data_IF_722423779148
#
_entry.id   IF_722423779148
#
_cell.length_a   1.000
_cell.length_b   1.000
_cell.length_c   1.000
_cell.angle_alpha   90.00
_cell.angle_beta   90.00
_cell.angle_gamma   90.00
#
_symmetry.space_group_name_H-M   'P 1'
#
loop_
_entity.id
_entity.type
_entity.pdbx_description
1 polymer ?
#
# COMPACT_ATOMS: atom_id res chain seq x y z
N UNK A 1 -12.57 59.87 45.55
CA UNK A 1 -11.39 58.36 45.76
C UNK A 1 -12.22 57.03 45.07
N UNK A 2 -11.45 56.40 44.04
CA UNK A 2 -11.07 55.35 43.65
C UNK A 2 -12.26 54.56 42.80
N UNK A 3 -11.98 54.70 41.27
CA UNK A 3 -12.49 54.13 40.85
C UNK A 3 -12.25 52.49 40.99
N UNK A 4 -13.01 51.28 40.85
CA UNK A 4 -13.16 49.72 40.72
C UNK A 4 -13.93 49.84 39.48
N UNK A 5 -14.04 49.43 38.04
CA UNK A 5 -12.95 48.41 37.87
C UNK A 5 -13.80 47.05 38.03
N UNK A 6 -15.07 46.44 36.77
CA UNK A 6 -14.65 45.43 36.10
C UNK A 6 -15.47 44.70 35.47
N UNK A 7 -15.20 44.70 33.96
CA UNK A 7 -16.42 43.99 32.86
C UNK A 7 -16.07 42.68 33.17
N UNK A 8 -17.14 42.20 33.39
CA UNK A 8 -17.18 40.29 33.25
C UNK A 8 -17.75 39.75 31.65
N UNK A 9 -16.63 39.75 30.92
CA UNK A 9 -16.51 39.23 29.30
C UNK A 9 -16.25 37.71 30.15
N UNK A 10 -17.77 37.35 29.68
CA UNK A 10 -17.86 35.90 29.59
C UNK A 10 -17.68 35.22 28.08
N UNK A 11 -16.73 35.17 27.35
CA UNK A 11 -16.60 34.95 26.06
C UNK A 11 -16.62 32.92 26.30
N UNK A 12 -17.93 32.84 24.96
CA UNK A 12 -17.60 31.09 24.38
C UNK A 12 -16.08 30.68 23.86
N UNK A 13 -15.59 29.92 24.71
CA UNK A 13 -14.11 29.68 23.85
C UNK A 13 -14.84 28.70 23.32
N UNK A 14 -14.94 28.21 22.03
CA UNK A 14 -15.13 27.47 21.06
C UNK A 14 -13.74 26.89 20.45
N UNK A 15 -13.63 26.14 21.08
CA UNK A 15 -12.47 25.27 21.12
C UNK A 15 -12.80 24.62 19.94
N UNK A 16 -12.40 24.64 18.86
CA UNK A 16 -12.21 24.14 17.30
C UNK A 16 -11.08 22.71 17.78
N UNK A 17 -11.10 21.72 18.41
CA UNK A 17 -10.25 20.97 18.19
C UNK A 17 -10.31 20.33 16.89
N UNK A 18 -8.92 20.57 16.48
CA UNK A 18 -8.79 20.08 14.65
C UNK A 18 -8.42 18.73 14.73
N UNK A 19 -8.98 18.03 15.25
CA UNK A 19 -8.75 16.46 15.27
C UNK A 19 -8.72 16.14 13.28
N UNK A 20 -7.26 16.07 13.14
CA UNK A 20 -7.18 15.67 11.60
C UNK A 20 -7.82 14.60 10.94
N UNK A 21 -8.93 14.32 10.27
CA UNK A 21 -9.83 13.35 9.51
C UNK A 21 -9.53 12.38 8.99
N UNK A 22 -8.15 11.52 9.19
CA UNK A 22 -7.44 10.53 8.52
C UNK A 22 -8.89 10.05 7.85
N UNK A 23 -9.05 10.75 6.12
CA UNK A 23 -9.92 9.87 5.38
C UNK A 23 -9.31 8.50 4.94
N UNK A 24 -10.24 7.75 4.72
CA UNK A 24 -9.69 6.27 3.79
C UNK A 24 -9.63 6.62 2.46
N UNK A 25 -8.18 6.13 1.89
CA UNK A 25 -8.20 6.61 1.06
C UNK A 25 -7.63 5.43 0.17
N UNK A 26 -7.34 4.90 -1.34
CA UNK A 26 -7.12 3.88 -1.79
C UNK A 26 -5.64 4.54 -3.16
N UNK A 27 -4.54 3.66 -3.15
CA UNK A 27 -4.16 3.80 -4.39
C UNK A 27 -3.90 2.97 -5.41
N UNK A 28 -4.53 2.43 -6.14
CA UNK A 28 -3.81 1.66 -7.55
C UNK A 28 -2.88 1.64 -8.30
N UNK A 29 -2.11 0.36 -8.10
CA UNK A 29 -0.80 0.42 -8.84
C UNK A 29 -0.94 -0.90 -9.74
N UNK A 30 0.24 -0.86 -10.88
CA UNK A 30 0.84 -2.34 -11.63
C UNK A 30 1.45 -3.04 -10.74
N UNK A 31 1.46 -4.49 -10.98
CA UNK A 31 2.42 -4.84 -10.24
C UNK A 31 2.33 -6.62 -10.20
N UNK A 32 3.17 -7.87 -10.30
CA UNK A 32 4.73 -6.70 -11.04
C UNK A 32 4.49 -6.21 -12.00
N UNK A 33 5.49 -4.96 -12.23
CA UNK A 33 5.57 -4.37 -13.66
C UNK A 33 6.83 -5.02 -14.56
N UNK A 34 7.03 -4.07 -15.61
CA UNK A 34 8.30 -4.17 -16.48
C UNK A 34 9.63 -3.52 -15.61
N UNK A 35 9.16 -2.72 -14.48
CA UNK A 35 10.10 -1.75 -13.72
C UNK A 35 10.98 -2.97 -12.10
N UNK A 36 9.93 -4.06 -12.32
CA UNK A 36 9.96 -4.90 -11.00
C UNK A 36 11.79 -5.58 -10.89
N UNK A 37 11.93 -5.18 -9.59
CA UNK A 37 13.22 -6.07 -9.66
C UNK A 37 12.91 -7.65 -9.11
N UNK A 38 13.38 -8.61 -10.24
CA UNK A 38 12.91 -10.13 -10.41
C UNK A 38 14.32 -11.08 -9.89
N UNK A 39 14.28 -11.48 -8.60
CA UNK A 39 15.24 -12.92 -8.64
C UNK A 39 14.18 -14.04 -8.55
N UNK A 40 14.94 -14.95 -9.71
CA UNK A 40 14.26 -16.27 -10.08
C UNK A 40 15.19 -17.07 -10.89
N UNK A 41 15.23 -18.23 -11.48
CA UNK A 41 16.20 -18.62 -12.27
C UNK A 41 16.25 -18.24 -13.54
N UNK A 42 15.52 -17.56 -13.60
CA UNK A 42 15.42 -16.77 -15.65
C UNK A 42 15.45 -15.04 -15.62
N UNK A 43 14.37 -15.00 -14.61
CA UNK A 43 14.40 -13.57 -14.30
C UNK A 43 13.34 -13.19 -15.37
N UNK A 44 13.33 -12.82 -16.65
CA UNK A 44 12.43 -12.27 -17.97
C UNK A 44 12.22 -13.63 -18.87
N UNK A 45 11.13 -13.97 -18.78
CA UNK A 45 11.06 -15.03 -19.57
C UNK A 45 10.39 -14.58 -21.18
N UNK A 46 9.57 -13.47 -21.30
CA UNK A 46 8.79 -12.42 -22.40
C UNK A 46 8.91 -10.90 -21.69
N UNK A 47 8.73 -10.38 -22.74
CA UNK A 47 7.80 -9.00 -22.49
C UNK A 47 7.00 -8.65 -21.64
N UNK A 48 5.95 -9.97 -21.30
CA UNK A 48 4.93 -9.81 -20.35
C UNK A 48 4.97 -11.12 -19.28
N UNK A 49 6.06 -11.41 -19.29
CA UNK A 49 6.22 -12.37 -18.47
C UNK A 49 7.64 -12.30 -17.15
N UNK A 50 7.65 -12.91 -16.13
CA UNK A 50 8.49 -13.18 -15.10
C UNK A 50 8.89 -14.05 -14.77
N UNK A 51 10.13 -15.21 -14.72
CA UNK A 51 10.43 -16.28 -13.49
C UNK A 51 10.92 -17.24 -13.97
N UNK A 52 9.90 -18.56 -13.58
CA UNK A 52 10.57 -19.66 -12.93
C UNK A 52 10.96 -19.33 -11.54
N UNK A 53 10.15 -19.24 -10.79
CA UNK A 53 10.06 -19.36 -9.50
C UNK A 53 10.03 -20.80 -8.56
N UNK A 54 10.47 -21.10 -7.87
CA UNK A 54 10.38 -22.27 -6.63
C UNK A 54 11.02 -22.65 -5.77
N UNK A 55 12.25 -21.48 -5.97
CA UNK A 55 13.52 -21.17 -4.70
C UNK A 55 13.93 -20.52 -3.90
N UNK A 56 13.49 -20.74 -2.07
CA UNK A 56 13.71 -19.93 -1.10
C UNK A 56 15.02 -19.76 -1.07
N UNK A 57 15.93 -20.98 -1.26
CA UNK A 57 17.14 -20.93 -1.14
C UNK A 57 18.00 -19.78 -2.10
N UNK A 58 17.61 -20.08 -3.21
CA UNK A 58 17.63 -19.13 -4.24
C UNK A 58 17.68 -17.61 -4.16
N UNK A 59 16.58 -17.14 -2.84
CA UNK A 59 16.48 -15.86 -3.19
C UNK A 59 14.93 -14.99 -4.12
N UNK A 60 14.24 -16.50 -4.60
CA UNK A 60 13.34 -15.81 -5.60
C UNK A 60 11.94 -15.32 -4.86
N UNK A 61 12.28 -14.05 -6.06
CA UNK A 61 11.33 -12.85 -5.71
C UNK A 61 10.89 -12.30 -6.46
N UNK A 62 10.21 -11.39 -6.50
CA UNK A 62 9.74 -10.25 -7.40
C UNK A 62 9.09 -9.11 -5.95
N UNK A 63 10.14 -7.51 -6.54
CA UNK A 63 9.89 -6.43 -5.31
C UNK A 63 9.95 -5.14 -6.75
N UNK A 64 8.93 -4.05 -6.35
CA UNK A 64 8.41 -3.18 -6.79
C UNK A 64 8.60 -1.67 -5.86
N UNK A 65 8.89 -0.61 -5.64
CA UNK A 65 9.21 0.62 -4.96
C UNK A 65 7.97 1.24 -6.27
N UNK A 66 7.30 2.45 -4.90
CA UNK A 66 6.25 3.44 -5.76
C UNK A 66 6.46 4.32 -4.86
N UNK A 67 7.52 5.21 -5.36
CA UNK A 67 7.59 6.68 -4.62
C UNK A 67 6.41 7.54 -4.84
N UNK A 68 6.17 8.82 -3.97
CA UNK A 68 5.21 9.44 -3.30
C UNK A 68 4.15 9.23 -3.77
N UNK A 69 3.80 7.62 -3.14
CA UNK A 69 2.40 7.60 -3.69
C UNK A 69 1.39 8.46 -2.73
N UNK A 70 1.79 8.98 -1.48
CA UNK A 70 0.50 10.06 -0.95
C UNK A 70 -0.08 9.06 0.21
N UNK A 71 0.31 7.64 0.04
CA UNK A 71 -0.75 7.08 0.69
C UNK A 71 -0.34 6.77 1.98
N UNK A 72 -0.81 6.83 3.22
CA UNK A 72 -0.04 6.97 5.08
C UNK A 72 -0.94 5.52 5.51
N UNK A 73 -0.35 4.92 6.32
CA UNK A 73 -0.82 3.85 7.08
C UNK A 73 -1.41 2.47 6.37
N UNK A 74 -0.97 2.32 5.53
CA UNK A 74 -1.62 1.36 5.03
C UNK A 74 -2.07 -0.14 5.36
N UNK A 75 -3.62 -0.69 5.65
CA UNK A 75 -4.05 -1.75 6.46
C UNK A 75 -4.69 -2.63 5.44
N UNK A 76 -4.80 -2.50 3.96
CA UNK A 76 -4.99 -3.38 3.11
C UNK A 76 -4.48 -3.65 1.82
N UNK A 77 -4.67 -4.82 1.27
CA UNK A 77 -3.80 -4.96 -0.03
C UNK A 77 -5.55 -5.70 -0.83
N UNK A 78 -5.00 -5.46 -2.54
CA UNK A 78 -6.22 -6.57 -3.00
C UNK A 78 -5.00 -6.72 -4.50
N UNK A 79 -4.41 -7.85 -4.72
CA UNK A 79 -3.73 -7.84 -5.96
C UNK A 79 -3.95 -8.83 -6.95
N UNK A 80 -3.91 -8.67 -8.12
CA UNK A 80 -4.30 -9.79 -9.20
C UNK A 80 -2.98 -10.27 -9.44
N UNK A 81 -3.13 -11.73 -9.38
CA UNK A 81 -1.59 -12.15 -9.62
C UNK A 81 -2.12 -13.42 -10.89
N UNK A 82 -1.63 -13.09 -12.02
CA UNK A 82 -1.51 -14.00 -13.46
C UNK A 82 -0.47 -14.85 -13.05
N UNK A 83 -0.75 -16.18 -13.05
CA UNK A 83 0.21 -17.00 -13.60
C UNK A 83 -0.04 -17.58 -14.48
N UNK A 84 1.22 -17.52 -15.18
CA UNK A 84 1.36 -17.49 -17.09
C UNK A 84 1.55 -19.09 -17.35
N UNK A 85 2.62 -19.59 -16.34
CA UNK A 85 3.27 -20.80 -16.44
C UNK A 85 2.70 -21.60 -15.08
N UNK A 86 2.22 -23.09 -14.91
CA UNK A 86 2.24 -23.83 -14.25
C UNK A 86 3.35 -25.04 -14.77
N UNK A 87 4.36 -25.38 -14.04
CA UNK A 87 4.60 -26.63 -14.54
C UNK A 87 5.34 -27.63 -13.44
N UNK A 88 4.69 -27.23 -11.86
CA UNK A 88 4.88 -28.10 -10.77
C UNK A 88 4.73 -29.60 -11.13
N UNK A 89 5.39 -30.62 -10.71
CA UNK A 89 4.69 -32.17 -10.44
C UNK A 89 3.74 -32.17 -10.01
N UNK A 90 2.99 -33.12 -9.38
CA UNK A 90 1.54 -33.41 -8.87
C UNK A 90 2.11 -33.53 -7.37
N UNK A 91 1.22 -32.77 -6.59
CA UNK A 91 1.87 -32.46 -4.85
C UNK A 91 2.83 -31.51 -4.65
N UNK A 92 3.39 -30.69 -5.45
CA UNK A 92 4.17 -29.33 -5.38
C UNK A 92 3.54 -28.02 -5.31
N UNK A 93 3.25 -27.27 -4.50
CA UNK A 93 3.46 -25.95 -4.70
C UNK A 93 4.43 -25.14 -4.55
N UNK A 94 4.11 -23.72 -4.51
CA UNK A 94 5.21 -22.81 -4.84
C UNK A 94 4.09 -21.67 -3.58
N UNK A 95 5.13 -21.44 -2.30
CA UNK A 95 4.29 -20.99 -1.36
C UNK A 95 5.45 -19.20 -1.46
N UNK A 96 4.54 -17.89 -0.93
CA UNK A 96 4.70 -16.69 -1.20
C UNK A 96 4.72 -15.69 -0.14
N UNK A 97 5.61 -15.16 0.33
CA UNK A 97 5.33 -14.06 1.51
C UNK A 97 4.68 -13.00 0.60
N UNK A 98 4.08 -12.45 1.21
CA UNK A 98 3.71 -10.86 0.89
C UNK A 98 3.99 -9.76 1.77
N UNK A 99 4.83 -9.01 1.19
CA UNK A 99 5.67 -7.60 1.65
C UNK A 99 4.78 -6.83 1.15
N UNK A 100 4.68 -5.82 2.29
CA UNK A 100 4.52 -4.31 2.00
C UNK A 100 5.56 -3.23 2.91
N UNK A 101 6.01 -2.52 1.77
CA UNK A 101 7.00 -1.54 2.53
C UNK A 101 7.92 -2.68 3.67
N UNK A 102 8.18 -3.85 3.07
CA UNK A 102 9.13 -5.01 3.28
C UNK A 102 8.85 -5.77 5.22
N UNK A 103 7.64 -4.79 5.57
CA UNK A 103 6.76 -5.84 6.29
C UNK A 103 6.03 -6.92 5.31
N UNK A 104 6.18 -8.35 6.20
CA UNK A 104 4.85 -9.58 5.79
C UNK A 104 3.75 -9.22 5.72
N UNK A 105 2.87 -8.93 5.21
CA UNK A 105 1.23 -8.80 5.88
C UNK A 105 0.23 -10.24 5.69
N UNK A 106 0.90 -11.17 4.87
CA UNK A 106 0.21 -12.63 4.52
C UNK A 106 0.95 -13.59 3.95
N UNK A 107 0.34 -14.36 3.00
CA UNK A 107 0.74 -15.67 2.67
C UNK A 107 -0.01 -15.49 1.23
N UNK A 108 0.47 -16.25 0.26
CA UNK A 108 -0.24 -16.56 -1.37
C UNK A 108 0.31 -18.13 -1.84
N UNK A 109 -0.23 -19.03 -2.36
CA UNK A 109 0.50 -20.59 -2.71
C UNK A 109 -0.19 -20.47 -3.59
N UNK A 110 0.60 -21.18 -4.80
CA UNK A 110 -0.21 -21.99 -6.02
C UNK A 110 0.63 -23.31 -6.43
N UNK A 111 -0.45 -24.34 -6.61
CA UNK A 111 0.04 -25.57 -6.25
C UNK A 111 -0.33 -26.25 -7.95
N UNK A 112 0.52 -27.52 -7.95
CA UNK A 112 0.38 -28.50 -9.35
C UNK A 112 -0.86 -27.93 -9.84
N UNK A 113 -2.21 -28.01 -8.78
CA UNK A 113 -4.05 -28.22 -8.99
C UNK A 113 -4.52 -27.00 -9.94
N UNK A 114 -3.81 -26.15 -9.55
CA UNK A 114 -4.29 -24.48 -9.31
C UNK A 114 -4.46 -24.14 -10.68
N UNK A 115 -3.39 -24.83 -11.91
CA UNK A 115 -3.30 -24.28 -13.06
C UNK A 115 -2.20 -23.25 -13.72
N UNK A 116 -3.31 -22.16 -14.58
CA UNK A 116 -2.20 -21.37 -15.01
C UNK A 116 -4.07 -20.06 -14.97
N UNK A 117 -3.53 -18.75 -14.60
CA UNK A 117 -4.83 -17.93 -14.96
C UNK A 117 -4.87 -17.00 -13.72
N UNK A 118 -5.35 -15.93 -13.91
CA UNK A 118 -5.70 -14.68 -12.93
C UNK A 118 -6.26 -15.43 -11.50
N UNK A 119 -5.84 -14.61 -10.66
CA UNK A 119 -6.20 -15.26 -9.14
C UNK A 119 -6.12 -13.71 -8.65
N UNK A 120 -7.17 -13.02 -7.33
CA UNK A 120 -7.16 -12.04 -6.57
C UNK A 120 -6.78 -12.68 -5.00
N UNK A 121 -5.82 -12.11 -4.81
CA UNK A 121 -5.39 -12.29 -3.09
C UNK A 121 -5.36 -10.92 -2.98
N UNK A 122 -6.38 -10.94 -1.44
CA UNK A 122 -6.97 -10.19 -0.90
C UNK A 122 -6.59 -10.29 0.38
N UNK A 123 -5.94 -9.34 1.47
CA UNK A 123 -5.38 -9.38 2.43
C UNK A 123 -5.55 -8.00 3.18
N UNK A 124 -6.16 -8.15 4.54
CA UNK A 124 -5.99 -7.36 5.70
C UNK A 124 -5.07 -7.15 6.74
N UNK A 125 -4.51 -6.39 7.20
CA UNK A 125 -3.47 -6.21 8.50
C UNK A 125 -3.32 -5.26 8.95
N UNK A 126 -2.66 -5.38 10.25
CA UNK A 126 -2.42 -4.60 11.26
C UNK A 126 -1.78 -2.54 10.09
N UNK A 127 -2.24 -1.95 10.41
CA UNK A 127 -1.88 -0.61 9.76
C UNK A 127 -0.58 -0.24 9.86
N UNK A 128 0.42 -0.09 8.89
CA UNK A 128 2.12 -0.33 8.61
C UNK A 128 1.73 1.46 8.68
N UNK A 129 3.04 1.50 9.41
CA UNK A 129 2.78 3.35 9.72
C UNK A 129 4.21 3.94 8.81
N UNK A 130 3.79 4.75 8.28
CA UNK A 130 4.25 5.26 7.43
C UNK A 130 3.53 5.63 5.26
N UNK A 131 4.21 5.80 4.29
CA UNK A 131 3.87 6.10 3.15
C UNK A 131 4.42 4.65 2.81
N UNK A 132 3.03 4.38 1.46
CA UNK A 132 3.25 3.24 1.25
C UNK A 132 4.30 3.27 0.05
N UNK A 133 5.16 2.51 -0.22
CA UNK A 133 6.64 2.46 -0.99
C UNK A 133 7.28 1.40 -1.52
N UNK A 134 6.54 0.11 -1.17
CA UNK A 134 7.17 -0.70 -2.03
C UNK A 134 6.16 -2.00 -1.80
N UNK A 135 6.06 -3.17 -2.34
CA UNK A 135 5.42 -4.31 -2.64
C UNK A 135 6.54 -5.33 -2.97
N UNK A 136 6.35 -6.46 -2.24
CA UNK A 136 7.57 -7.61 -3.10
C UNK A 136 6.48 -8.96 -2.55
N UNK A 137 6.98 -9.93 -3.40
CA UNK A 137 6.79 -11.44 -3.41
C UNK A 137 7.89 -12.20 -3.10
N UNK A 138 7.89 -12.69 -1.87
CA UNK A 138 9.23 -13.84 -1.79
C UNK A 138 8.93 -14.78 -1.64
N UNK A 139 8.96 -16.06 -2.43
CA UNK A 139 9.11 -17.49 -2.17
C UNK A 139 9.46 -18.15 -0.77
N UNK A 140 8.70 -18.30 -0.16
CA UNK A 140 9.26 -19.04 1.22
C UNK A 140 9.21 -20.69 1.48
N UNK A 141 8.65 -21.05 0.29
CA UNK A 141 9.38 -23.01 0.49
C UNK A 141 10.30 -23.24 -0.90
N UNK A 142 10.77 -24.35 -0.64
CA UNK A 142 11.74 -24.75 -1.30
C UNK A 142 11.36 -26.04 -2.36
N UNK A 143 10.68 -25.88 -3.94
CA UNK A 143 10.01 -27.14 -4.57
C UNK A 143 11.48 -27.50 -4.75
N UNK A 144 11.90 -29.09 -4.65
CA UNK A 144 12.96 -29.80 -5.12
C UNK A 144 13.12 -30.00 -6.64
N UNK A 145 14.53 -29.73 -6.75
CA UNK A 145 14.85 -29.81 -8.36
C UNK A 145 14.62 -30.79 -9.36
N UNK A 146 13.84 -30.30 -9.91
CA UNK A 146 13.23 -31.16 -11.11
C UNK A 146 11.71 -30.88 -10.94
N UNK A 147 11.37 -31.26 -10.08
CA UNK A 147 9.27 -31.01 -10.05
C UNK A 147 8.88 -29.57 -10.01
N UNK A 148 9.18 -28.68 -10.89
CA UNK A 148 8.90 -27.80 -11.73
C UNK A 148 8.77 -26.41 -11.01
N UNK A 149 8.13 -25.04 -11.57
CA UNK A 149 8.42 -23.77 -10.77
C UNK A 149 7.27 -23.08 -11.52
N UNK A 150 6.58 -22.12 -11.06
CA UNK A 150 5.75 -21.15 -11.72
C UNK A 150 6.49 -19.86 -12.66
N UNK A 151 5.66 -19.48 -13.72
CA UNK A 151 5.91 -18.00 -13.75
C UNK A 151 4.53 -16.95 -13.37
N UNK A 152 4.99 -15.67 -13.71
CA UNK A 152 4.05 -14.73 -13.56
C UNK A 152 3.59 -13.74 -14.68
N UNK A 153 2.75 -13.67 -15.44
CA UNK A 153 2.34 -12.36 -15.78
C UNK A 153 3.15 -10.48 -15.50
N UNK A 154 3.04 -10.07 -16.16
CA UNK A 154 3.29 -8.72 -15.56
C UNK A 154 2.18 -7.73 -16.13
N UNK A 155 2.03 -6.60 -15.62
CA UNK A 155 1.45 -5.45 -15.13
C UNK A 155 -0.14 -6.28 -15.03
N UNK A 156 -0.48 -6.82 -13.89
CA UNK A 156 -1.70 -6.86 -13.04
C UNK A 156 -1.88 -5.67 -12.12
N UNK A 157 -3.50 -5.67 -11.36
CA UNK A 157 -3.91 -4.79 -11.06
C UNK A 157 -3.58 -4.57 -9.54
N UNK A 158 -2.79 -3.92 -8.93
CA UNK A 158 -3.43 -4.10 -7.39
C UNK A 158 -3.61 -2.54 -6.61
N UNK A 159 -4.65 -2.79 -5.72
CA UNK A 159 -5.30 -1.54 -4.78
C UNK A 159 -5.03 -2.02 -3.30
N UNK A 160 -3.99 -1.09 -2.92
CA UNK A 160 -4.14 -0.77 -1.59
C UNK A 160 -4.61 0.25 -1.10
N UNK A 161 -5.03 0.12 0.28
CA UNK A 161 -5.86 0.88 1.01
C UNK A 161 -5.13 1.71 2.07
N UNK A 162 -5.21 2.69 2.39
CA UNK A 162 -4.96 3.31 3.88
C UNK A 162 -5.53 4.24 4.03
N UNK A 163 -4.61 5.40 4.63
CA UNK A 163 -5.28 7.09 4.95
C UNK A 163 -4.18 8.13 4.01
N UNK A 164 -5.30 9.37 3.47
CA UNK A 164 -4.80 10.04 2.55
C UNK A 164 -4.67 10.97 4.10
N UNK A 165 -3.15 12.06 3.91
CA UNK A 165 -3.00 12.86 5.03
C UNK A 165 -3.31 13.99 3.52
N UNK A 166 -4.52 15.40 4.72
CA UNK A 166 -4.75 16.35 3.63
C UNK A 166 -3.58 17.39 3.61
N UNK A 167 -3.89 17.37 2.36
CA UNK A 167 -2.44 18.62 1.84
C UNK A 167 -2.20 20.06 2.46
N UNK A 168 -1.39 20.72 2.87
CA UNK A 168 -1.19 21.27 3.62
C UNK A 168 -1.85 23.05 3.06
N UNK A 169 -2.55 22.43 1.84
CA UNK A 169 -3.34 23.99 1.63
C UNK A 169 -4.51 23.98 1.66
N UNK A 170 -4.95 22.64 1.82
CA UNK A 170 -6.38 22.42 2.19
C UNK A 170 -6.51 23.18 3.91
N UNK A 171 -5.34 23.15 4.78
CA UNK A 171 -4.91 23.89 6.07
C UNK A 171 -4.86 25.37 6.14
N UNK A 172 -4.49 25.73 4.85
CA UNK A 172 -4.05 27.44 4.30
C UNK A 172 -5.51 28.26 4.02
N UNK A 173 -6.32 27.37 3.31
CA UNK A 173 -7.68 27.99 2.96
C UNK A 173 -8.45 27.92 3.91
N UNK A 174 -8.66 27.11 5.37
CA UNK A 174 -9.22 27.40 6.42
C UNK A 174 -8.73 28.32 7.33
N UNK A 175 -6.98 28.29 6.89
CA UNK A 175 -6.86 29.22 7.72
C UNK A 175 -6.86 31.16 7.14
N UNK A 176 -7.72 31.35 5.71
CA UNK A 176 -7.59 32.32 5.48
C UNK A 176 -9.16 32.57 5.22
N UNK A 177 -9.83 31.29 5.76
CA UNK A 177 -11.59 31.72 5.86
C UNK A 177 -11.89 32.78 7.36
N UNK A 178 -10.60 32.18 8.16
CA UNK A 178 -10.49 32.37 9.52
C UNK A 178 -10.24 34.03 10.02
N UNK A 179 -9.43 34.02 8.98
CA UNK A 179 -8.53 35.57 9.04
C UNK A 179 -10.12 36.69 8.73
N UNK A 180 -10.57 36.65 7.44
CA UNK A 180 -11.67 36.88 6.95
C UNK A 180 -12.83 37.38 7.89
N UNK A 181 -13.49 36.22 8.72
CA UNK A 181 -14.17 36.54 9.42
C UNK A 181 -13.76 37.29 11.00
N UNK A 182 -12.44 37.34 11.20
CA UNK A 182 -11.52 38.07 12.24
C UNK A 182 -11.24 39.78 12.11
N UNK A 183 -11.31 39.56 10.29
CA UNK A 183 -11.88 41.34 10.00
C UNK A 183 -12.65 42.00 9.81
N UNK A 184 -13.73 40.75 9.85
CA UNK A 184 -15.24 41.58 9.60
C UNK A 184 -16.16 42.26 11.28
N UNK A 185 -15.14 41.69 12.06
CA UNK A 185 -15.13 41.79 13.45
C UNK A 185 -14.89 43.12 13.87
N UNK A 186 -13.66 44.08 13.26
CA UNK A 186 -12.76 45.02 13.80
C UNK A 186 -13.39 45.97 13.21
N UNK A 187 -14.54 45.99 12.20
CA UNK A 187 -15.32 47.44 11.59
C UNK A 187 -16.36 47.82 11.97
N UNK A 188 -16.73 46.98 13.12
CA UNK A 188 -17.95 47.44 13.53
C UNK A 188 -17.77 48.09 15.61
N UNK A 189 -16.58 48.84 15.32
CA UNK A 189 -16.24 49.50 16.42
C UNK A 189 -16.31 51.14 16.26
#
# INVERSE_FOLDING_TARGET
MKHCLRNTVAAAALAVATAGVAQAASVTVTFPSSLATVVASVGSLSATEVGYFWSMARGDSVSQGYPATGLFNVSSLSMDLNVTQNVLAAGQSVDWDVLVNGIDVGDWSWSDADGTGLTNVALSFAAIAGEFSSLALVVSNEVPSGLGSIALGLDTRTTVEGNAVPEPGTLFLLGLTMMGLAATRRRSR
#
